data_IF_477193977972
#
_entry.id   IF_477193977972
#
_cell.length_a   1.000
_cell.length_b   1.000
_cell.length_c   1.000
_cell.angle_alpha   90.00
_cell.angle_beta   90.00
_cell.angle_gamma   90.00
#
_symmetry.space_group_name_H-M   'P 1'
#
loop_
_entity.id
_entity.type
_entity.pdbx_description
1 polymer ?
#
# COMPACT_ATOMS: atom_id res chain seq x y z
N UNK A 1 -18.67 7.01 -27.88
CA UNK A 1 -18.44 7.25 -29.34
C UNK A 1 -19.45 7.21 -30.39
N UNK A 2 -20.25 6.42 -29.84
CA UNK A 2 -21.80 6.22 -30.97
C UNK A 2 -22.47 7.46 -30.97
N UNK A 3 -22.50 7.92 -29.86
CA UNK A 3 -23.00 9.30 -29.26
C UNK A 3 -23.27 10.21 -30.15
N UNK A 4 -21.65 10.97 -30.59
CA UNK A 4 -21.15 12.14 -31.40
C UNK A 4 -21.63 11.87 -32.63
N UNK A 5 -21.39 10.74 -33.65
CA UNK A 5 -21.63 10.42 -34.49
C UNK A 5 -23.35 10.94 -35.20
N UNK A 6 -24.23 10.31 -33.69
CA UNK A 6 -25.77 10.99 -34.16
C UNK A 6 -25.76 11.76 -33.89
N UNK A 7 -25.02 12.38 -33.24
CA UNK A 7 -25.17 14.58 -33.12
C UNK A 7 -24.51 15.12 -34.32
N UNK A 8 -23.79 14.34 -35.00
CA UNK A 8 -22.94 15.10 -36.09
C UNK A 8 -24.06 14.62 -37.23
N UNK A 9 -24.48 13.39 -37.32
CA UNK A 9 -25.61 12.90 -38.36
C UNK A 9 -26.60 13.60 -38.82
N UNK A 10 -26.81 14.35 -37.35
CA UNK A 10 -28.14 15.25 -37.32
C UNK A 10 -28.28 16.22 -37.87
N UNK A 11 -26.70 16.79 -37.38
CA UNK A 11 -26.16 17.91 -38.20
C UNK A 11 -26.39 18.42 -39.53
N UNK A 12 -25.44 17.18 -40.06
CA UNK A 12 -25.20 16.99 -41.66
C UNK A 12 -26.42 16.79 -41.89
N UNK A 13 -27.59 16.36 -41.49
CA UNK A 13 -29.03 16.25 -41.94
C UNK A 13 -29.53 17.22 -42.28
N UNK A 14 -29.60 18.21 -41.30
CA UNK A 14 -30.03 19.23 -41.52
C UNK A 14 -29.50 20.28 -42.53
N UNK A 15 -28.81 20.32 -42.33
CA UNK A 15 -27.73 21.03 -43.51
C UNK A 15 -27.95 20.31 -45.00
N UNK A 16 -28.03 19.37 -45.37
CA UNK A 16 -28.33 18.72 -46.63
C UNK A 16 -29.72 19.04 -47.06
N UNK A 17 -31.03 18.80 -45.88
CA UNK A 17 -32.40 19.27 -46.26
C UNK A 17 -32.30 20.58 -46.48
N UNK A 18 -31.46 21.43 -45.80
CA UNK A 18 -31.50 23.03 -46.18
C UNK A 18 -30.83 23.57 -47.39
N UNK A 19 -29.65 22.59 -47.89
CA UNK A 19 -29.23 22.54 -49.08
C UNK A 19 -30.60 21.80 -50.35
N UNK A 20 -31.63 21.42 -49.89
CA UNK A 20 -32.20 21.22 -51.14
C UNK A 20 -33.18 22.10 -51.40
N UNK A 21 -33.77 22.53 -50.22
CA UNK A 21 -34.97 23.86 -50.56
C UNK A 21 -34.16 25.24 -51.00
N UNK A 22 -33.32 25.51 -51.50
CA UNK A 22 -32.85 26.61 -52.17
C UNK A 22 -33.47 27.53 -53.14
N UNK A 23 -34.69 28.56 -52.51
CA UNK A 23 -35.07 29.75 -52.66
C UNK A 23 -34.68 30.69 -52.62
N UNK A 24 -34.80 31.20 -50.89
CA UNK A 24 -34.79 32.11 -50.10
C UNK A 24 -34.68 31.88 -48.34
N UNK A 25 -33.28 31.81 -48.56
CA UNK A 25 -32.60 31.40 -47.18
C UNK A 25 -32.02 32.95 -46.52
N UNK A 26 -32.05 33.57 -45.86
CA UNK A 26 -32.06 34.98 -45.43
C UNK A 26 -30.48 35.11 -44.91
N UNK A 27 -29.89 35.74 -45.10
CA UNK A 27 -28.19 35.63 -45.50
C UNK A 27 -27.95 35.80 -43.56
N UNK A 28 -28.46 36.83 -42.95
CA UNK A 28 -28.09 36.52 -41.68
C UNK A 28 -28.39 35.45 -40.65
N UNK A 29 -29.83 34.79 -41.34
CA UNK A 29 -29.99 33.18 -40.54
C UNK A 29 -29.13 32.48 -40.59
N UNK A 30 -28.69 32.52 -42.02
CA UNK A 30 -27.55 31.49 -42.68
C UNK A 30 -26.37 31.55 -41.60
N UNK A 31 -25.94 33.10 -41.07
CA UNK A 31 -24.78 33.18 -40.66
C UNK A 31 -24.63 32.74 -38.94
N UNK A 32 -25.83 33.02 -38.85
CA UNK A 32 -26.00 32.91 -37.32
C UNK A 32 -26.23 31.31 -36.95
N UNK A 33 -26.85 30.68 -37.90
CA UNK A 33 -26.75 29.17 -37.44
C UNK A 33 -24.98 28.51 -37.69
N UNK A 34 -24.52 29.30 -38.55
CA UNK A 34 -22.87 29.06 -38.58
C UNK A 34 -21.80 29.44 -37.61
N UNK A 35 -22.34 30.74 -37.35
CA UNK A 35 -21.60 30.95 -35.53
C UNK A 35 -22.51 30.19 -34.48
N UNK A 36 -23.71 29.76 -34.54
CA UNK A 36 -24.12 28.77 -33.78
C UNK A 36 -23.09 27.30 -33.66
N UNK A 37 -23.00 26.55 -34.54
CA UNK A 37 -22.75 25.57 -34.96
C UNK A 37 -21.13 25.19 -34.58
N UNK A 38 -20.04 26.43 -34.85
CA UNK A 38 -18.70 26.99 -34.45
C UNK A 38 -18.21 26.77 -33.23
N UNK A 39 -19.24 27.53 -32.44
CA UNK A 39 -19.45 28.00 -30.87
C UNK A 39 -19.65 26.60 -30.07
N UNK A 40 -20.85 25.48 -31.00
CA UNK A 40 -20.92 24.56 -30.22
C UNK A 40 -19.76 23.55 -30.65
N UNK A 41 -19.29 23.62 -31.62
CA UNK A 41 -18.09 23.10 -31.43
C UNK A 41 -16.91 23.19 -30.92
N UNK A 42 -16.45 24.40 -30.78
CA UNK A 42 -15.42 24.62 -29.63
C UNK A 42 -15.61 24.60 -28.42
N UNK A 43 -16.78 24.76 -27.77
CA UNK A 43 -17.45 24.23 -26.18
C UNK A 43 -17.43 22.37 -26.23
N UNK A 44 -17.44 22.13 -27.43
CA UNK A 44 -17.55 20.25 -26.90
C UNK A 44 -16.19 20.07 -27.30
N UNK A 45 -15.34 20.88 -27.81
CA UNK A 45 -13.56 20.66 -28.04
C UNK A 45 -13.01 20.80 -26.88
N UNK A 46 -13.52 21.77 -26.25
CA UNK A 46 -13.22 22.52 -24.78
C UNK A 46 -13.34 21.37 -23.34
N UNK A 47 -14.62 20.62 -23.39
CA UNK A 47 -15.00 19.81 -22.48
C UNK A 47 -14.48 18.37 -22.48
N UNK A 48 -13.88 18.09 -23.79
CA UNK A 48 -13.35 16.96 -24.50
C UNK A 48 -12.08 17.54 -23.74
N UNK A 49 -11.19 18.18 -24.11
CA UNK A 49 -9.85 18.54 -23.39
C UNK A 49 -10.04 18.47 -22.04
N UNK A 50 -10.90 19.72 -21.65
CA UNK A 50 -10.83 19.21 -19.88
C UNK A 50 -11.29 18.35 -19.20
N UNK A 51 -12.03 17.36 -19.78
CA UNK A 51 -12.51 15.46 -19.36
C UNK A 51 -11.04 14.58 -19.39
N UNK A 52 -10.52 14.93 -20.15
CA UNK A 52 -8.96 14.47 -20.79
C UNK A 52 -7.67 14.85 -19.62
N UNK A 53 -7.77 15.58 -19.61
CA UNK A 53 -7.21 16.52 -18.49
C UNK A 53 -7.31 16.04 -16.76
N UNK A 54 -8.98 16.06 -16.70
CA UNK A 54 -8.95 15.51 -15.22
C UNK A 54 -8.42 14.30 -15.11
N UNK A 55 -8.76 13.31 -16.11
CA UNK A 55 -8.98 11.79 -16.28
C UNK A 55 -6.89 11.61 -16.00
N UNK A 56 -6.37 12.40 -16.43
CA UNK A 56 -4.89 12.07 -17.21
C UNK A 56 -4.66 12.52 -15.51
N UNK A 57 -4.55 13.73 -14.88
CA UNK A 57 -4.52 14.37 -13.05
C UNK A 57 -5.00 13.14 -12.18
N UNK A 58 -6.27 12.25 -12.30
CA UNK A 58 -6.63 11.76 -11.38
C UNK A 58 -5.58 10.55 -11.49
N UNK A 59 -5.43 9.97 -12.49
CA UNK A 59 -4.27 8.73 -13.31
C UNK A 59 -2.76 9.27 -12.72
N UNK A 60 -2.51 10.12 -12.50
CA UNK A 60 -1.30 10.24 -11.70
C UNK A 60 -1.37 11.01 -10.67
N UNK A 61 -2.39 10.88 -9.69
CA UNK A 61 -2.06 11.01 -8.44
C UNK A 61 -2.45 9.92 -7.97
N UNK A 62 -3.33 8.26 -8.75
CA UNK A 62 -3.44 7.48 -7.97
C UNK A 62 -2.11 7.10 -8.26
N UNK A 63 -1.14 7.07 -9.36
CA UNK A 63 -0.16 6.47 -9.75
C UNK A 63 0.97 6.96 -8.38
N UNK A 64 0.77 8.20 -7.65
CA UNK A 64 1.73 8.70 -6.95
C UNK A 64 1.36 8.29 -5.73
N UNK A 65 0.44 7.84 -5.28
CA UNK A 65 -0.44 7.33 -4.03
C UNK A 65 -0.02 6.03 -3.79
N UNK A 66 0.32 5.14 -4.83
CA UNK A 66 0.78 4.03 -5.09
C UNK A 66 2.07 3.96 -5.17
N UNK A 67 3.08 4.68 -5.31
CA UNK A 67 4.40 4.63 -5.16
C UNK A 67 4.47 5.38 -3.43
N UNK A 68 4.08 5.83 -2.79
CA UNK A 68 3.78 6.57 -1.35
C UNK A 68 3.46 5.59 -0.47
N UNK A 69 2.39 4.51 -0.91
CA UNK A 69 2.02 3.28 -0.08
C UNK A 69 2.73 2.30 -0.48
N UNK A 70 4.20 2.15 -1.13
CA UNK A 70 5.22 1.44 -1.59
C UNK A 70 6.56 1.90 -0.55
N UNK A 71 6.67 2.63 -0.58
CA UNK A 71 7.58 3.46 -0.03
C UNK A 71 6.94 3.76 1.64
N UNK A 72 6.18 3.51 2.09
CA UNK A 72 5.58 3.09 3.26
C UNK A 72 5.87 2.17 3.81
N UNK A 73 5.22 1.13 3.16
CA UNK A 73 5.70 -0.60 3.47
C UNK A 73 7.32 -0.49 3.54
N UNK A 74 8.67 -0.03 2.65
CA UNK A 74 9.52 -0.29 2.46
C UNK A 74 10.01 0.59 3.73
N UNK A 75 9.39 1.31 4.18
CA UNK A 75 9.92 1.88 5.66
C UNK A 75 9.29 1.46 6.49
N UNK A 76 8.32 0.92 6.62
CA UNK A 76 8.04 -0.19 7.75
C UNK A 76 8.59 -1.27 8.04
N UNK A 77 9.06 -2.36 7.24
CA UNK A 77 9.62 -2.91 6.53
C UNK A 77 11.44 -2.89 7.29
N UNK A 78 11.62 -1.16 6.83
CA UNK A 78 13.47 -1.21 7.58
C UNK A 78 13.40 -0.98 8.97
N UNK A 79 11.96 -0.16 9.50
CA UNK A 79 11.75 -0.04 11.06
C UNK A 79 11.71 -1.61 11.64
N UNK A 80 11.16 -2.59 11.49
CA UNK A 80 11.25 -3.85 11.65
C UNK A 80 12.53 -4.38 11.63
N UNK A 81 13.16 -4.14 10.70
CA UNK A 81 14.21 -5.18 10.56
C UNK A 81 15.07 -4.45 11.61
N UNK A 82 14.98 -3.45 11.70
CA UNK A 82 16.03 -2.85 12.94
C UNK A 82 16.01 -3.08 14.06
N UNK A 83 14.46 -3.24 14.34
CA UNK A 83 13.88 -3.35 16.32
C UNK A 83 14.43 -4.93 15.98
N UNK A 84 14.22 -5.90 15.01
CA UNK A 84 14.77 -7.43 15.20
C UNK A 84 16.13 -7.20 14.95
N UNK A 85 16.96 -6.95 14.64
CA UNK A 85 18.39 -6.32 15.43
C UNK A 85 19.05 -6.17 16.39
N UNK A 86 18.39 -5.42 16.74
CA UNK A 86 18.53 -4.70 18.09
C UNK A 86 18.01 -6.07 19.25
N UNK A 87 16.99 -6.58 18.92
CA UNK A 87 16.87 -7.71 19.90
C UNK A 87 17.26 -8.80 19.69
N UNK A 88 17.76 -9.55 18.53
CA UNK A 88 18.91 -10.43 18.33
C UNK A 88 20.62 -9.66 18.95
N UNK A 89 20.61 -8.61 18.80
CA UNK A 89 21.88 -8.51 19.29
C UNK A 89 21.84 -8.40 21.38
N UNK A 90 20.64 -7.87 21.96
CA UNK A 90 20.41 -7.86 23.09
C UNK A 90 19.89 -9.27 23.29
N UNK A 91 20.01 -10.33 22.70
CA UNK A 91 19.70 -12.10 23.19
C UNK A 91 20.90 -12.50 23.25
N UNK A 92 21.68 -11.90 22.11
CA UNK A 92 23.17 -12.42 22.09
C UNK A 92 23.84 -11.94 23.35
N UNK A 93 24.13 -10.93 23.55
CA UNK A 93 24.41 -10.31 24.71
C UNK A 93 24.25 -11.44 26.17
N UNK A 94 22.73 -10.97 26.40
CA UNK A 94 22.40 -11.96 27.16
C UNK A 94 22.87 -13.44 27.07
N UNK A 95 22.77 -14.31 26.54
CA UNK A 95 23.30 -15.61 26.04
C UNK A 95 24.89 -15.54 26.43
N UNK A 96 25.44 -14.10 26.10
CA UNK A 96 27.29 -14.28 26.24
C UNK A 96 27.52 -14.11 27.81
N UNK A 97 26.66 -13.23 28.45
CA UNK A 97 27.19 -12.90 29.91
C UNK A 97 26.27 -13.98 31.05
N UNK A 98 25.34 -14.98 30.85
CA UNK A 98 24.73 -16.10 31.10
C UNK A 98 26.21 -16.96 30.80
N UNK A 99 26.66 -17.44 29.46
CA UNK A 99 28.01 -18.38 29.82
C UNK A 99 28.58 -17.86 30.15
N UNK A 100 29.23 -16.33 30.34
CA UNK A 100 30.23 -16.20 31.21
C UNK A 100 30.25 -16.18 32.92
N UNK A 101 28.61 -16.01 33.00
CA UNK A 101 28.15 -16.39 35.30
C UNK A 101 28.53 -18.31 35.03
N UNK A 102 28.16 -19.08 34.23
CA UNK A 102 27.88 -20.41 34.25
C UNK A 102 29.69 -20.69 34.47
N UNK A 103 30.44 -20.22 33.41
CA UNK A 103 31.75 -20.67 33.61
C UNK A 103 32.77 -19.96 34.94
N UNK A 104 32.04 -18.83 35.25
CA UNK A 104 32.83 -18.57 36.56
C UNK A 104 32.28 -18.98 38.05
N UNK A 105 31.11 -19.27 37.62
CA UNK A 105 30.40 -20.25 38.82
C UNK A 105 31.02 -21.64 38.84
N UNK A 106 31.34 -22.71 37.59
CA UNK A 106 32.31 -23.69 37.49
C UNK A 106 33.47 -23.67 37.89
N UNK A 107 34.13 -22.84 37.26
CA UNK A 107 35.60 -21.88 38.06
C UNK A 107 35.15 -22.26 39.65
N UNK A 108 34.63 -21.69 40.22
CA UNK A 108 34.68 -21.45 41.73
C UNK A 108 34.16 -23.37 42.23
N UNK A 109 33.49 -23.35 41.60
CA UNK A 109 32.79 -25.03 42.60
C UNK A 109 34.39 -25.77 42.14
N UNK A 110 34.66 -26.10 41.18
CA UNK A 110 36.14 -26.62 40.93
C UNK A 110 37.10 -26.53 41.73
N UNK A 111 37.46 -25.36 42.15
CA UNK A 111 38.30 -25.07 42.94
C UNK A 111 37.79 -24.87 43.98
N UNK A 112 36.72 -24.77 45.05
CA UNK A 112 36.48 -25.51 46.39
C UNK A 112 36.27 -26.74 46.13
N UNK A 113 35.91 -27.30 45.73
CA UNK A 113 35.95 -28.73 45.07
C UNK A 113 37.49 -29.43 45.16
N UNK A 114 38.42 -28.80 44.49
CA UNK A 114 40.05 -29.26 45.27
C UNK A 114 40.25 -28.84 46.14
N UNK A 115 39.87 -28.16 46.96
CA UNK A 115 40.18 -27.49 48.14
C UNK A 115 39.34 -28.31 49.26
N UNK A 116 38.35 -28.75 49.37
CA UNK A 116 37.40 -29.70 49.69
C UNK A 116 38.33 -31.02 50.24
N UNK A 117 38.69 -31.46 49.30
CA UNK A 117 39.23 -33.09 48.80
C UNK A 117 40.71 -33.04 49.12
N UNK A 118 41.86 -31.94 49.14
CA UNK A 118 43.01 -31.76 50.00
C UNK A 118 43.21 -32.12 51.32
N UNK A 119 41.58 -31.97 52.18
CA UNK A 119 41.60 -32.41 54.01
C UNK A 119 41.34 -33.74 53.85
N UNK A 120 40.62 -34.67 52.75
CA UNK A 120 40.34 -35.61 53.31
C UNK A 120 41.38 -36.71 53.07
N UNK A 121 41.66 -37.49 54.05
CA UNK A 121 42.45 -38.27 53.98
C UNK A 121 42.14 -40.02 53.92
N UNK A 122 40.92 -40.11 53.74
CA UNK A 122 40.39 -41.60 54.00
C UNK A 122 39.65 -42.17 52.32
N UNK A 123 40.40 -42.71 52.29
CA UNK A 123 40.08 -43.52 50.24
C UNK A 123 38.82 -43.25 49.87
N UNK A 124 38.01 -43.99 50.91
CA UNK A 124 36.58 -43.82 50.79
C UNK A 124 35.92 -42.92 50.59
N UNK A 125 35.72 -41.75 51.61
CA UNK A 125 35.35 -40.67 52.08
C UNK A 125 36.08 -39.27 50.67
N UNK A 126 37.26 -39.29 50.41
CA UNK A 126 38.04 -39.05 49.15
C UNK A 126 37.28 -39.36 47.93
N UNK A 127 36.91 -40.69 47.46
CA UNK A 127 35.50 -41.53 46.28
C UNK A 127 34.49 -40.82 46.12
N UNK A 128 33.75 -40.94 47.65
CA UNK A 128 32.66 -40.72 47.65
C UNK A 128 32.58 -38.93 47.50
N UNK A 129 33.27 -38.25 48.08
CA UNK A 129 33.40 -36.70 47.45
C UNK A 129 33.57 -36.68 46.31
N UNK A 130 34.39 -37.24 45.47
CA UNK A 130 34.91 -37.06 44.37
C UNK A 130 33.71 -37.24 43.72
N UNK A 131 32.73 -38.71 43.60
CA UNK A 131 31.79 -38.74 43.22
C UNK A 131 30.46 -37.86 43.05
N UNK A 132 30.35 -37.03 44.40
CA UNK A 132 29.40 -36.12 44.65
C UNK A 132 29.47 -34.59 44.09
N UNK A 133 31.04 -34.00 43.77
CA UNK A 133 31.52 -32.98 42.80
C UNK A 133 31.13 -33.68 40.81
N UNK A 134 31.03 -34.61 41.01
CA UNK A 134 30.92 -35.26 39.90
C UNK A 134 29.65 -35.18 39.05
N UNK A 135 28.56 -35.79 40.41
CA UNK A 135 27.68 -35.40 40.04
C UNK A 135 27.08 -33.80 39.95
N UNK A 136 27.42 -32.93 40.98
CA UNK A 136 27.40 -31.43 40.78
C UNK A 136 27.82 -30.85 39.78
N UNK A 137 29.16 -30.92 39.56
CA UNK A 137 29.16 -30.63 37.95
C UNK A 137 28.09 -30.48 36.99
N UNK A 138 27.74 -32.06 36.81
CA UNK A 138 27.11 -32.50 35.52
C UNK A 138 25.68 -32.25 36.01
N UNK A 139 25.30 -31.75 36.99
CA UNK A 139 23.55 -31.04 37.27
C UNK A 139 24.21 -29.92 36.76
N UNK A 140 24.74 -29.17 37.33
CA UNK A 140 25.18 -27.37 37.23
C UNK A 140 25.35 -27.06 35.93
N UNK A 141 26.11 -28.68 34.58
CA UNK A 141 26.15 -28.18 33.08
C UNK A 141 24.48 -28.34 32.89
N UNK A 142 24.02 -29.70 32.92
CA UNK A 142 22.28 -30.06 32.56
C UNK A 142 21.52 -28.17 32.58
N UNK A 143 21.56 -27.38 34.11
CA UNK A 143 20.92 -26.96 34.19
C UNK A 143 21.12 -25.50 33.52
N UNK A 144 22.58 -24.86 33.34
CA UNK A 144 22.99 -24.68 31.98
C UNK A 144 22.53 -24.54 30.81
N UNK A 145 22.59 -25.32 30.51
CA UNK A 145 22.70 -25.88 28.97
C UNK A 145 20.75 -26.06 28.50
N UNK A 146 19.99 -26.27 29.44
CA UNK A 146 18.38 -26.38 29.89
C UNK A 146 18.30 -24.43 29.15
N UNK A 147 18.51 -23.81 30.63
CA UNK A 147 18.56 -22.71 30.58
C UNK A 147 18.69 -21.59 29.18
N UNK A 148 19.85 -21.94 28.72
CA UNK A 148 20.35 -21.53 27.23
C UNK A 148 19.11 -22.02 26.35
N UNK A 149 18.80 -23.41 26.47
CA UNK A 149 17.97 -24.05 25.37
C UNK A 149 16.80 -22.82 25.78
N UNK A 150 15.83 -22.73 26.46
CA UNK A 150 14.75 -22.26 26.68
C UNK A 150 15.12 -20.54 26.57
N UNK A 151 16.30 -20.01 26.74
CA UNK A 151 16.40 -18.59 26.54
C UNK A 151 16.57 -18.08 24.72
N UNK A 152 17.11 -19.17 24.10
CA UNK A 152 17.28 -19.07 22.59
C UNK A 152 15.75 -19.82 22.06
N UNK A 153 15.16 -20.53 22.57
CA UNK A 153 13.58 -20.46 22.20
C UNK A 153 13.05 -19.33 22.40
N UNK A 154 12.90 -19.29 23.76
CA UNK A 154 12.02 -17.88 23.64
C UNK A 154 12.43 -16.53 22.33
N UNK A 155 13.73 -16.25 22.35
CA UNK A 155 13.95 -15.80 21.55
C UNK A 155 13.69 -15.49 19.74
N UNK A 156 13.43 -16.92 19.14
CA UNK A 156 12.99 -17.84 18.16
C UNK A 156 11.02 -17.27 17.74
N UNK A 157 11.13 -18.16 19.26
CA UNK A 157 9.33 -17.78 19.10
C UNK A 157 8.94 -16.05 18.99
N UNK A 158 9.74 -15.11 20.29
CA UNK A 158 9.38 -13.84 19.64
C UNK A 158 9.93 -13.15 18.75
N UNK A 159 10.40 -14.24 18.15
CA UNK A 159 11.10 -12.87 16.53
C UNK A 159 10.23 -13.69 15.50
N UNK A 160 9.22 -14.58 15.78
CA UNK A 160 8.45 -15.43 14.83
C UNK A 160 7.05 -14.71 14.85
N UNK A 161 6.68 -14.55 16.08
CA UNK A 161 5.56 -13.61 16.37
C UNK A 161 5.41 -12.34 16.05
N UNK A 162 6.46 -11.75 16.15
CA UNK A 162 6.67 -10.16 15.64
C UNK A 162 6.51 -9.70 14.21
N UNK A 163 7.12 -11.13 13.11
CA UNK A 163 7.30 -11.37 11.89
C UNK A 163 5.70 -11.30 11.72
N UNK A 164 5.00 -12.26 12.32
CA UNK A 164 3.64 -12.47 12.03
C UNK A 164 2.72 -11.81 12.05
N UNK A 165 2.92 -10.62 13.28
CA UNK A 165 1.94 -9.72 13.04
C UNK A 165 2.49 -8.56 12.37
N UNK A 166 3.80 -8.39 12.12
CA UNK A 166 3.88 -7.34 11.03
C UNK A 166 3.28 -7.88 9.68
N UNK A 167 3.60 -8.97 9.41
CA UNK A 167 2.41 -9.91 8.40
C UNK A 167 1.50 -9.76 8.10
N UNK A 168 0.67 -9.86 9.19
CA UNK A 168 -1.18 -9.53 9.21
C UNK A 168 -0.93 -8.15 9.21
N UNK A 169 -0.09 -6.77 9.85
CA UNK A 169 -0.89 -5.62 9.57
C UNK A 169 -0.64 -4.70 8.07
N UNK A 170 0.62 -5.67 7.37
CA UNK A 170 0.91 -4.96 6.18
C UNK A 170 -0.32 -5.76 5.02
N UNK A 171 -0.63 -7.26 5.41
CA UNK A 171 -2.06 -7.30 4.98
C UNK A 171 -2.96 -6.69 4.95
N UNK A 172 -3.36 -6.57 6.74
CA UNK A 172 -4.72 -5.58 6.83
C UNK A 172 -4.51 -4.22 5.96
N UNK A 173 -3.30 -3.33 5.71
CA UNK A 173 -3.07 -2.32 5.43
C UNK A 173 -3.17 -2.30 3.64
N UNK A 174 -2.61 -3.32 2.73
CA UNK A 174 -2.54 -3.64 1.80
C UNK A 174 -4.47 -3.45 0.76
N UNK A 175 -4.77 -4.57 1.95
CA UNK A 175 -6.50 -4.66 1.90
C UNK A 175 -7.26 -3.26 1.88
N UNK A 176 -6.88 -2.51 3.13
CA UNK A 176 -7.24 -1.04 2.96
C UNK A 176 -6.96 -0.25 1.83
N UNK A 177 -5.93 -0.22 1.04
CA UNK A 177 -5.20 0.48 0.14
C UNK A 177 -6.02 0.42 -0.57
N UNK A 178 -6.28 -0.85 -0.95
CA UNK A 178 -7.11 -1.62 -2.60
C UNK A 178 -8.46 -1.37 -2.56
N UNK A 179 -8.70 -0.97 -0.83
CA UNK A 179 -10.14 -1.00 -1.46
C UNK A 179 -10.24 0.60 -1.24
N UNK A 180 -9.24 1.90 -0.91
CA UNK A 180 -9.57 2.81 -0.66
C UNK A 180 -9.00 3.23 -2.77
N UNK A 181 -8.17 2.67 -3.34
CA UNK A 181 -8.47 2.92 -4.54
C UNK A 181 -9.47 2.21 -5.29
N UNK A 182 -10.12 0.99 -5.46
CA UNK A 182 -11.55 1.11 -5.69
C UNK A 182 -12.49 1.85 -5.71
N UNK A 183 -12.63 3.01 -4.26
CA UNK A 183 -13.42 4.54 -4.03
C UNK A 183 -13.08 5.06 -5.28
N UNK A 184 -11.49 5.46 -4.93
CA UNK A 184 -11.24 6.68 -6.00
C UNK A 184 -10.96 6.63 -7.61
N UNK A 185 -11.24 5.62 -7.61
CA UNK A 185 -11.54 5.23 -9.01
C UNK A 185 -12.68 5.19 -9.56
N UNK A 186 -13.68 4.29 -8.32
CA UNK A 186 -15.35 4.61 -8.76
C UNK A 186 -16.12 5.85 -8.81
N UNK A 187 -15.43 6.76 -8.01
CA UNK A 187 -15.86 8.37 -7.78
C UNK A 187 -15.39 9.03 -9.34
N UNK A 188 -14.08 8.62 -9.43
CA UNK A 188 -13.71 9.59 -11.11
C UNK A 188 -14.00 9.17 -11.71
N UNK A 189 -14.77 7.62 -11.64
CA UNK A 189 -15.64 7.88 -13.15
C UNK A 189 -17.12 8.07 -13.16
N UNK A 190 -17.72 8.35 -12.01
CA UNK A 190 -18.97 8.72 -11.56
C UNK A 190 -18.85 10.34 -12.30
N UNK A 191 -17.99 10.92 -11.30
CA UNK A 191 -17.67 12.28 -11.97
C UNK A 191 -17.82 12.89 -13.12
N UNK A 192 -16.40 11.66 -13.88
CA UNK A 192 -16.41 11.65 -15.74
C UNK A 192 -17.99 11.67 -16.26
N UNK A 193 -18.30 10.69 -15.90
CA UNK A 193 -19.89 10.55 -16.49
C UNK A 193 -20.71 11.06 -16.22
N UNK A 194 -20.64 12.06 -14.84
CA UNK A 194 -21.92 12.85 -14.38
C UNK A 194 -21.63 14.38 -15.64
N UNK A 195 -19.72 14.87 -15.27
CA UNK A 195 -19.83 15.85 -16.39
C UNK A 195 -19.69 16.03 -17.59
N UNK A 196 -19.77 14.13 -18.14
CA UNK A 196 -20.20 14.36 -19.77
C UNK A 196 -21.48 14.41 -20.24
N UNK A 197 -22.72 13.62 -19.09
CA UNK A 197 -23.85 13.70 -19.49
C UNK A 197 -24.64 15.48 -19.09
N UNK A 198 -24.10 16.28 -18.33
CA UNK A 198 -24.04 17.64 -18.26
C UNK A 198 -23.77 18.25 -19.37
N UNK A 199 -22.44 18.07 -20.26
CA UNK A 199 -22.43 18.75 -21.23
C UNK A 199 -22.81 18.28 -22.60
N UNK A 200 -23.52 17.08 -22.64
CA UNK A 200 -24.40 16.26 -23.71
C UNK A 200 -25.60 17.35 -23.55
N UNK A 201 -26.44 17.32 -22.18
CA UNK A 201 -27.90 18.10 -22.02
C UNK A 201 -27.47 19.59 -22.44
N UNK A 202 -26.60 20.14 -21.94
CA UNK A 202 -25.71 21.50 -22.48
C UNK A 202 -25.68 21.95 -23.94
N UNK A 203 -25.10 20.76 -24.80
CA UNK A 203 -24.86 20.87 -26.39
C UNK A 203 -25.90 20.77 -26.94
N UNK A 204 -27.01 20.07 -25.86
CA UNK A 204 -28.45 19.32 -27.18
C UNK A 204 -29.45 20.59 -26.76
N UNK A 205 -29.74 21.74 -25.80
CA UNK A 205 -30.00 22.32 -25.63
C UNK A 205 -29.73 24.00 -26.01
N UNK A 206 -28.70 24.01 -26.74
CA UNK A 206 -27.89 24.87 -27.92
C UNK A 206 -27.82 25.09 -29.05
N UNK A 207 -28.09 23.49 -29.72
CA UNK A 207 -28.76 22.65 -30.57
C UNK A 207 -30.11 23.25 -30.96
N UNK A 208 -31.05 22.95 -29.99
CA UNK A 208 -32.19 23.16 -29.91
C UNK A 208 -32.93 24.42 -30.04
N UNK A 209 -31.93 25.49 -29.71
CA UNK A 209 -31.95 26.63 -29.68
C UNK A 209 -31.72 27.66 -30.64
N UNK A 210 -30.59 26.71 -31.37
CA UNK A 210 -30.42 27.62 -32.28
C UNK A 210 -30.83 26.95 -34.20
N UNK A 211 -31.75 25.95 -33.65
CA UNK A 211 -33.03 25.23 -34.59
C UNK A 211 -33.75 26.36 -34.54
N UNK A 212 -34.38 26.23 -33.12
CA UNK A 212 -36.34 27.29 -33.17
C UNK A 212 -35.58 28.65 -33.84
N UNK A 213 -34.33 29.19 -33.50
CA UNK A 213 -33.69 30.23 -34.06
C UNK A 213 -33.74 30.87 -35.50
N UNK A 214 -33.01 29.51 -35.86
CA UNK A 214 -33.24 30.02 -37.76
C UNK A 214 -34.29 29.28 -37.98
N UNK A 215 -35.26 28.47 -37.61
CA UNK A 215 -36.69 28.10 -38.24
C UNK A 215 -37.84 29.41 -37.73
N UNK A 216 -37.63 30.43 -37.05
CA UNK A 216 -38.43 31.88 -37.07
C UNK A 216 -37.44 32.80 -37.92
N UNK A 217 -36.44 32.90 -38.50
CA UNK A 217 -36.26 33.97 -38.98
C UNK A 217 -36.97 33.87 -40.57
N UNK A 218 -37.01 35.14 -40.96
CA UNK A 218 -37.74 35.46 -42.02
C UNK A 218 -37.43 35.30 -43.58
#
# INVERSE_FOLDING_TARGET
>A
MALSLFTVGQFIFLFWTISITEANIDPAARAAAAAAASKAAVTAADAAAAAATIAASAASVAAATAADDAAASIATINAASAAAKSIAAAAAMAAKDTAAAAASAAAAAVASAAKALETINVKAAYAAATTANTAAAAAAATATTAAAAAAAKATIDNAAAAKAAAVATAVSDAAATAATAAAVAAATLEAAAAKAAATAVSAAAAAAAAAIAFAAAP
#
